data_IF_203770832375
#
_entry.id   IF_203770832375
#
_cell.length_a   1.000
_cell.length_b   1.000
_cell.length_c   1.000
_cell.angle_alpha   90.00
_cell.angle_beta   90.00
_cell.angle_gamma   90.00
#
_symmetry.space_group_name_H-M   'P 1'
#
loop_
_entity.id
_entity.type
_entity.pdbx_description
1 polymer ?
#
# COMPACT_ATOMS: atom_id res chain seq x y z
N UNK A 1 -16.57 9.72 -7.94
CA UNK A 1 -15.97 8.74 -7.33
C UNK A 1 -15.93 9.44 -5.80
N UNK A 2 -15.90 8.13 -4.85
CA UNK A 2 -15.86 8.49 -3.20
C UNK A 2 -14.50 8.15 -2.76
N UNK A 3 -13.36 8.80 -2.19
CA UNK A 3 -12.47 7.71 -1.71
C UNK A 3 -12.63 7.83 -0.42
N UNK A 4 -12.15 6.84 0.46
CA UNK A 4 -12.25 6.22 1.48
C UNK A 4 -10.82 6.20 2.64
N UNK A 5 -10.58 6.39 3.11
CA UNK A 5 -9.55 6.82 4.23
C UNK A 5 -9.34 5.28 4.61
N UNK A 6 -8.02 4.97 4.47
CA UNK A 6 -8.01 4.05 5.17
C UNK A 6 -6.19 3.74 6.05
N UNK A 7 -6.11 3.42 6.69
CA UNK A 7 -5.42 2.88 7.89
C UNK A 7 -4.23 1.67 7.62
N UNK A 8 -3.30 1.69 7.83
CA UNK A 8 -2.07 0.13 7.33
C UNK A 8 -1.56 -0.06 8.66
N UNK A 9 -1.90 -1.57 8.85
CA UNK A 9 -1.54 -2.03 10.14
C UNK A 9 -0.29 -2.99 9.65
N UNK A 10 0.56 -2.81 10.40
CA UNK A 10 1.68 -4.37 10.39
C UNK A 10 2.64 -3.55 8.97
N UNK A 11 3.89 -4.77 9.40
CA UNK A 11 5.19 -4.24 7.96
C UNK A 11 5.88 -3.15 8.05
N UNK A 12 6.16 -2.29 7.10
CA UNK A 12 6.99 -1.37 7.10
C UNK A 12 6.30 0.15 7.33
N UNK A 13 4.73 0.57 7.22
CA UNK A 13 4.04 1.33 7.06
C UNK A 13 2.98 1.25 7.58
N UNK A 14 3.32 0.58 9.49
CA UNK A 14 2.56 0.11 10.23
C UNK A 14 2.25 1.72 10.96
N UNK A 15 0.72 2.04 11.07
CA UNK A 15 0.43 3.59 11.42
C UNK A 15 -0.25 4.69 9.91
N UNK A 16 0.47 4.03 9.09
CA UNK A 16 0.57 5.24 8.16
C UNK A 16 -1.61 5.44 7.51
N UNK A 17 -1.64 6.60 6.80
CA UNK A 17 -3.31 6.62 6.51
C UNK A 17 -2.95 7.20 4.97
N UNK A 18 -3.91 6.80 4.43
CA UNK A 18 -3.88 6.96 3.23
C UNK A 18 -5.58 7.33 2.38
N UNK A 19 -6.04 7.91 1.02
CA UNK A 19 -7.05 7.41 0.82
C UNK A 19 -6.79 6.92 -0.64
N UNK A 20 -7.98 5.58 -0.58
CA UNK A 20 -8.03 5.20 -1.75
C UNK A 20 -9.56 5.49 -2.41
N UNK A 21 -9.88 4.51 -3.72
CA UNK A 21 -11.14 4.51 -4.41
C UNK A 21 -12.11 3.52 -3.47
N UNK A 22 -13.57 4.32 -3.52
CA UNK A 22 -13.96 3.31 -2.99
C UNK A 22 -14.41 1.55 -3.69
N UNK A 23 -14.25 0.44 -3.01
CA UNK A 23 -14.66 -0.71 -3.07
C UNK A 23 -13.14 -1.50 -3.05
N UNK A 24 -11.96 -0.39 -3.36
CA UNK A 24 -10.61 -0.99 -2.84
C UNK A 24 -10.91 -2.13 -1.88
N UNK A 25 -9.65 -3.18 -2.22
CA UNK A 25 -9.68 -4.43 -1.16
C UNK A 25 -8.17 -4.89 -0.84
N UNK A 26 -7.20 -4.51 -1.91
CA UNK A 26 -6.27 -4.90 -1.74
C UNK A 26 -4.75 -3.39 -2.36
N UNK A 27 -4.01 -3.39 -1.57
CA UNK A 27 -3.24 -2.21 -1.65
C UNK A 27 -1.81 -2.47 -2.35
N UNK A 28 -1.19 -2.53 -2.52
CA UNK A 28 0.32 -2.63 -3.01
C UNK A 28 1.12 -1.25 -2.84
N UNK A 29 2.46 -0.90 -1.75
CA UNK A 29 2.96 -0.45 -1.48
C UNK A 29 4.55 -0.49 -1.52
N UNK A 30 5.70 0.14 -2.26
CA UNK A 30 6.63 0.04 -2.16
C UNK A 30 7.55 -0.92 -0.97
N UNK A 31 8.27 -1.57 -1.34
CA UNK A 31 8.58 -2.08 -0.10
C UNK A 31 10.17 -1.45 0.66
N UNK A 32 10.72 -1.50 1.71
CA UNK A 32 12.17 -1.32 2.04
C UNK A 32 13.23 -2.17 1.63
N UNK A 33 12.71 -3.47 1.39
CA UNK A 33 13.43 -4.30 0.39
C UNK A 33 13.03 -3.70 -1.20
N UNK A 34 14.86 -4.12 -1.83
CA UNK A 34 14.86 -3.51 -3.76
C UNK A 34 13.83 -4.55 -3.80
N UNK A 35 12.78 -4.49 -5.45
CA UNK A 35 12.22 -5.48 -6.12
C UNK A 35 11.25 -5.79 -5.26
N UNK A 36 10.87 -5.73 -3.93
CA UNK A 36 10.05 -5.83 -2.88
C UNK A 36 8.93 -4.99 -3.01
N UNK A 37 7.13 -5.50 -2.82
CA UNK A 37 6.36 -4.91 -2.57
C UNK A 37 5.63 -5.60 -1.42
N UNK A 38 5.37 -4.04 -0.34
CA UNK A 38 4.37 -5.05 0.65
C UNK A 38 3.00 -4.93 0.45
N UNK A 39 2.21 -6.24 0.69
CA UNK A 39 0.41 -6.28 0.41
C UNK A 39 -0.15 -6.16 1.58
N UNK A 40 -0.98 -5.15 1.47
CA UNK A 40 -2.21 -4.84 2.33
C UNK A 40 -3.68 -5.22 1.99
N UNK A 41 -4.24 -5.66 2.78
CA UNK A 41 -5.68 -6.32 2.33
C UNK A 41 -6.72 -6.12 3.72
N UNK A 42 -7.59 -4.74 3.13
CA UNK A 42 -8.84 -4.61 4.02
C UNK A 42 -9.49 -6.07 5.29
N UNK A 43 -9.80 -5.72 6.12
CA UNK A 43 -9.74 -7.02 7.03
C UNK A 43 -10.83 -6.83 8.21
N UNK A 44 -11.81 -5.80 6.61
CA UNK A 44 -13.21 -5.51 7.35
C UNK A 44 -13.64 -4.87 8.78
N UNK A 45 -12.55 -4.44 9.39
CA UNK A 45 -12.56 -3.46 10.49
C UNK A 45 -12.54 -1.84 10.12
N UNK A 46 -13.04 -1.23 10.81
CA UNK A 46 -12.74 0.41 10.83
C UNK A 46 -11.97 0.70 12.33
N UNK A 47 -11.11 1.78 11.80
CA UNK A 47 -10.56 2.50 13.25
C UNK A 47 -10.74 4.39 12.84
N UNK A 48 -10.51 4.38 14.17
CA UNK A 48 -10.41 5.98 14.65
C UNK A 48 -9.33 6.74 14.15
N UNK A 49 -9.08 7.59 13.53
CA UNK A 49 -8.05 8.07 13.09
C UNK A 49 -8.16 9.23 13.42
N UNK A 50 -7.22 9.84 14.66
CA UNK A 50 -7.51 11.09 15.18
C UNK A 50 -7.16 12.15 13.92
N UNK A 51 -8.12 12.97 14.05
CA UNK A 51 -8.71 14.57 13.03
C UNK A 51 -9.54 13.98 12.18
N UNK A 52 -10.01 13.01 11.72
CA UNK A 52 -10.95 11.91 10.70
C UNK A 52 -12.22 11.89 11.65
N UNK A 53 -13.52 12.30 11.27
CA UNK A 53 -14.50 12.57 11.91
C UNK A 53 -15.26 11.00 11.54
N UNK A 54 -15.17 10.29 10.32
CA UNK A 54 -15.28 9.20 9.50
C UNK A 54 -14.06 8.16 10.67
N UNK A 55 -14.85 7.19 10.67
CA UNK A 55 -13.99 5.63 10.57
C UNK A 55 -13.14 5.40 9.75
N UNK A 56 -11.76 4.98 9.81
CA UNK A 56 -10.92 4.60 8.01
C UNK A 56 -11.00 2.96 8.44
N UNK A 57 -11.15 2.35 7.11
CA UNK A 57 -10.93 1.16 7.04
C UNK A 57 -9.47 0.88 7.18
N UNK A 58 -9.38 -0.51 7.92
CA UNK A 58 -8.49 -1.04 8.64
C UNK A 58 -7.83 -1.91 7.59
N UNK A 59 -6.53 -1.98 6.80
CA UNK A 59 -5.96 -2.61 5.42
C UNK A 59 -4.62 -3.40 6.76
N UNK A 60 -4.44 -4.39 6.72
CA UNK A 60 -3.71 -5.33 7.58
C UNK A 60 -2.46 -5.57 6.37
N UNK A 61 -1.15 -5.54 6.79
CA UNK A 61 -0.39 -6.27 6.03
C UNK A 61 -0.55 -7.80 5.84
N UNK A 62 -0.32 -8.46 4.42
CA UNK A 62 -0.54 -9.91 4.53
C UNK A 62 0.78 -10.33 4.16
N UNK A 63 1.48 -10.01 3.98
CA UNK A 63 2.96 -10.40 3.14
C UNK A 63 3.61 -9.31 2.34
N UNK A 64 4.75 -10.18 1.44
CA UNK A 64 5.52 -9.20 0.48
C UNK A 64 5.09 -10.07 -0.86
N UNK A 65 5.32 -9.53 -2.11
CA UNK A 65 5.37 -9.92 -2.96
C UNK A 65 6.51 -9.20 -4.13
N UNK A 66 7.19 -10.15 -5.19
CA UNK A 66 8.20 -9.72 -5.79
C UNK A 66 7.29 -8.65 -6.58
N UNK A 67 7.54 -7.28 -6.69
CA UNK A 67 7.67 -6.75 -7.92
C UNK A 67 7.57 -6.54 -9.14
N UNK A 68 7.73 -8.07 -9.45
CA UNK A 68 7.83 -8.67 -11.00
C UNK A 68 6.48 -9.29 -11.64
N UNK A 69 6.23 -7.99 -11.92
CA UNK A 69 5.11 -7.83 -12.99
C UNK A 69 4.41 -6.47 -13.22
N UNK A 70 4.77 -5.52 -12.55
CA UNK A 70 4.95 -4.14 -12.84
C UNK A 70 6.46 -4.17 -13.82
N UNK A 71 5.98 -3.72 -15.26
CA UNK A 71 6.96 -4.02 -16.11
C UNK A 71 8.28 -3.68 -15.95
N UNK A 72 8.88 -4.63 -16.36
CA UNK A 72 10.70 -4.42 -16.35
C UNK A 72 11.34 -3.39 -16.41
N UNK A 73 10.59 -2.70 -17.29
CA UNK A 73 11.23 -1.34 -18.32
C UNK A 73 11.47 0.03 -17.25
N UNK A 74 10.67 0.28 -15.91
CA UNK A 74 10.75 0.57 -14.97
C UNK A 74 11.61 0.48 -13.87
N UNK A 75 12.18 -0.63 -14.33
CA UNK A 75 13.51 -1.30 -13.07
C UNK A 75 14.90 -1.20 -13.66
N UNK A 76 15.24 -1.14 -14.31
CA UNK A 76 16.94 -0.22 -14.89
C UNK A 76 16.93 0.51 -15.97
N UNK A 77 17.92 1.52 -15.43
CA UNK A 77 18.34 2.07 -16.14
C UNK A 77 19.63 2.26 -15.49
N UNK A 78 20.95 1.66 -15.93
CA UNK A 78 22.05 1.97 -16.17
C UNK A 78 22.58 1.48 -17.44
N UNK A 79 22.39 2.57 -18.30
CA UNK A 79 23.01 2.13 -19.60
C UNK A 79 24.11 3.46 -19.71
N UNK A 80 25.32 3.82 -19.51
CA UNK A 80 26.38 3.52 -20.25
C UNK A 80 27.27 4.34 -21.19
N UNK A 81 27.81 4.77 -21.12
CA UNK A 81 28.89 5.18 -22.23
C UNK A 81 28.29 5.59 -23.92
N UNK A 82 29.27 6.82 -23.95
CA UNK A 82 30.62 7.02 -23.99
C UNK A 82 31.67 7.57 -23.02
#
# INVERSE_FOLDING_TARGET
MSDELVVLRGGVRDGESTTVQDGVRRLVAASDAPGLVEIYEANGQTAEVGGNPEAALVFVHVGQEAAGDLAPELQHSPQSGP
#
